data_IF_507879679356
#
_entry.id   IF_507879679356
#
_cell.length_a   1.000
_cell.length_b   1.000
_cell.length_c   1.000
_cell.angle_alpha   90.00
_cell.angle_beta   90.00
_cell.angle_gamma   90.00
#
_symmetry.space_group_name_H-M   'P 1'
#
loop_
_entity.id
_entity.type
_entity.pdbx_description
1 polymer ?
#
# COMPACT_ATOMS: atom_id res chain seq x y z
N UNK A 1 46.57 22.01 45.04
CA UNK A 1 45.27 21.04 44.30
C UNK A 1 44.82 19.95 45.01
N UNK A 2 43.44 19.84 45.36
CA UNK A 2 42.73 19.04 46.17
C UNK A 2 42.66 17.61 45.06
N UNK A 3 43.17 16.21 45.61
CA UNK A 3 42.88 15.25 44.84
C UNK A 3 41.86 14.31 44.93
N UNK A 4 41.42 14.62 43.58
CA UNK A 4 39.72 14.16 43.57
C UNK A 4 39.59 12.80 43.69
N UNK A 5 38.65 12.19 45.07
CA UNK A 5 39.22 10.88 45.42
C UNK A 5 38.49 9.70 44.05
N UNK A 6 38.57 8.78 43.76
CA UNK A 6 38.60 7.80 42.66
C UNK A 6 36.79 7.76 42.88
N UNK A 7 36.06 7.87 44.06
CA UNK A 7 35.18 7.49 43.97
C UNK A 7 33.97 8.72 43.58
N UNK A 8 34.40 10.10 44.01
CA UNK A 8 33.56 11.02 43.76
C UNK A 8 34.17 11.43 42.31
N UNK A 9 35.01 10.87 41.26
CA UNK A 9 35.26 10.72 40.09
C UNK A 9 34.41 10.07 39.41
N UNK A 10 34.23 8.62 39.45
CA UNK A 10 33.27 7.30 39.33
C UNK A 10 31.88 8.43 39.39
N UNK A 11 31.51 9.00 40.37
CA UNK A 11 30.09 9.71 40.89
C UNK A 11 29.58 10.58 39.63
N UNK A 12 30.72 11.34 39.43
CA UNK A 12 30.65 12.77 38.73
C UNK A 12 30.79 12.06 37.43
N UNK A 13 31.34 11.45 36.62
CA UNK A 13 31.28 10.74 35.02
C UNK A 13 30.36 9.62 35.00
N UNK A 14 29.96 9.25 36.09
CA UNK A 14 28.45 8.20 35.87
C UNK A 14 27.50 9.67 35.65
N UNK A 15 27.45 9.54 37.06
CA UNK A 15 26.32 10.98 36.86
C UNK A 15 26.09 12.09 35.70
N UNK A 16 27.25 12.55 34.92
CA UNK A 16 27.61 13.13 33.70
C UNK A 16 27.54 12.40 32.51
N UNK A 17 27.54 10.76 32.36
CA UNK A 17 27.50 10.22 31.43
C UNK A 17 25.76 9.64 31.31
N UNK A 18 25.17 9.74 32.57
CA UNK A 18 23.96 9.33 32.66
C UNK A 18 23.21 10.31 32.39
N UNK A 19 23.13 11.24 33.04
CA UNK A 19 23.03 12.62 32.33
C UNK A 19 22.94 13.08 30.87
N UNK A 20 24.30 12.49 29.83
CA UNK A 20 24.28 13.38 28.73
C UNK A 20 23.40 12.09 28.27
N UNK A 21 23.25 10.69 28.69
CA UNK A 21 22.24 9.93 27.94
C UNK A 21 20.97 10.08 28.09
N UNK A 22 20.45 10.37 28.82
CA UNK A 22 19.08 10.81 29.38
C UNK A 22 19.15 12.42 28.83
N UNK A 23 19.68 13.47 28.76
CA UNK A 23 19.90 14.74 28.07
C UNK A 23 19.50 13.94 26.40
N UNK A 24 20.18 13.48 25.79
CA UNK A 24 19.93 12.68 24.45
C UNK A 24 18.86 12.31 24.32
N UNK A 25 18.59 11.07 25.19
CA UNK A 25 16.81 10.86 25.32
C UNK A 25 16.08 11.43 25.55
N UNK A 26 16.09 12.88 26.34
CA UNK A 26 15.57 14.17 25.91
C UNK A 26 15.37 14.52 25.29
N UNK A 27 16.22 15.06 24.40
CA UNK A 27 16.44 15.63 23.52
C UNK A 27 16.01 14.77 21.76
N UNK A 28 16.37 13.66 22.30
CA UNK A 28 15.34 12.77 21.06
C UNK A 28 14.65 12.57 20.90
N UNK A 29 13.31 12.88 21.98
CA UNK A 29 12.10 12.88 22.89
C UNK A 29 12.05 14.53 21.74
N UNK A 30 12.61 15.53 22.44
CA UNK A 30 12.21 17.07 22.28
C UNK A 30 12.08 16.67 20.49
N UNK A 31 12.95 16.37 19.97
CA UNK A 31 13.26 16.78 18.37
C UNK A 31 12.07 15.86 17.58
N UNK A 32 11.93 14.26 18.12
CA UNK A 32 10.72 13.56 17.69
C UNK A 32 9.67 14.28 18.13
N UNK A 33 8.95 14.90 18.97
CA UNK A 33 8.21 15.67 19.77
C UNK A 33 8.26 17.26 18.90
N UNK A 34 9.42 17.73 18.52
CA UNK A 34 9.70 18.93 17.40
C UNK A 34 8.52 18.36 16.54
N UNK A 35 9.08 17.38 15.86
CA UNK A 35 8.18 16.97 14.81
C UNK A 35 7.11 16.76 14.87
N UNK A 36 6.81 16.26 15.73
CA UNK A 36 5.50 15.53 16.44
C UNK A 36 4.56 16.41 17.06
N UNK A 37 4.82 17.70 18.13
CA UNK A 37 3.96 18.86 18.39
C UNK A 37 3.72 19.57 17.29
N UNK A 38 3.97 19.49 16.30
CA UNK A 38 2.78 20.25 15.35
C UNK A 38 1.90 19.25 14.91
N UNK A 39 1.54 18.06 15.19
CA UNK A 39 0.25 17.33 15.08
C UNK A 39 -0.05 16.24 15.96
N UNK A 40 -0.27 16.83 17.01
CA UNK A 40 -1.30 16.18 17.29
C UNK A 40 -2.77 16.38 17.14
N UNK A 41 -3.23 16.25 15.93
CA UNK A 41 -4.85 16.76 15.93
C UNK A 41 -5.43 16.04 17.28
N UNK A 42 -6.07 16.88 17.88
CA UNK A 42 -6.57 16.64 19.47
C UNK A 42 -7.71 15.63 19.61
N UNK A 43 -7.44 14.56 19.26
CA UNK A 43 -8.23 13.15 19.40
C UNK A 43 -7.05 12.23 20.41
N UNK A 44 -7.30 11.53 21.42
CA UNK A 44 -6.45 11.07 22.25
C UNK A 44 -5.80 9.74 21.74
N UNK A 45 -5.24 9.33 22.45
CA UNK A 45 -4.03 8.33 22.37
C UNK A 45 -4.67 7.19 21.04
N UNK A 46 -4.04 6.62 19.75
CA UNK A 46 -4.42 5.94 18.87
C UNK A 46 -4.44 4.62 19.69
N UNK A 47 -6.02 4.03 19.49
CA UNK A 47 -6.62 2.69 19.98
C UNK A 47 -5.46 1.72 19.19
N UNK A 48 -5.60 1.78 17.59
CA UNK A 48 -4.71 0.79 16.86
C UNK A 48 -3.54 1.78 16.57
N UNK A 49 -2.36 0.63 17.24
CA UNK A 49 -0.73 0.97 17.06
C UNK A 49 -0.35 1.03 15.24
N UNK A 50 -0.71 0.00 14.49
CA UNK A 50 -0.43 -0.26 13.61
C UNK A 50 -1.54 -0.82 12.29
N UNK A 51 -1.29 -0.83 10.95
CA UNK A 51 -2.30 -1.34 10.06
C UNK A 51 -1.33 -1.96 8.98
N UNK A 52 -1.69 -3.16 8.68
CA UNK A 52 -1.73 -4.27 7.53
C UNK A 52 -2.37 -3.84 6.59
N UNK A 53 -2.47 -3.32 5.15
CA UNK A 53 -3.70 -3.18 4.39
C UNK A 53 -3.05 -4.26 3.13
N UNK A 54 -3.97 -5.43 2.93
CA UNK A 54 -3.69 -6.23 1.85
C UNK A 54 -4.79 -5.64 0.74
N UNK A 55 -3.99 -4.50 -0.57
CA UNK A 55 -4.50 -4.40 -1.38
C UNK A 55 -4.32 -5.40 -2.57
N UNK A 56 -5.35 -6.06 -2.92
CA UNK A 56 -5.77 -7.61 -3.95
C UNK A 56 -6.04 -6.86 -5.73
N UNK A 57 -5.57 -6.11 -6.11
CA UNK A 57 -5.90 -5.16 -7.77
C UNK A 57 -6.83 -6.69 -8.38
N UNK A 58 -8.15 -6.57 -8.80
CA UNK A 58 -8.76 -7.77 -9.71
C UNK A 58 -9.07 -8.73 -8.14
N UNK A 59 -9.26 -8.51 -7.10
CA UNK A 59 -9.35 -9.13 -6.33
C UNK A 59 -10.77 -10.44 -6.09
N UNK A 60 -10.61 -11.51 -5.36
CA UNK A 60 -12.00 -12.08 -5.56
C UNK A 60 -13.00 -11.19 -5.41
N UNK A 61 -14.23 -11.44 -6.14
CA UNK A 61 -15.76 -10.76 -6.29
C UNK A 61 -16.42 -11.15 -5.01
N UNK A 62 -16.52 -9.46 -4.34
CA UNK A 62 -17.29 -9.94 -3.36
C UNK A 62 -18.93 -11.12 -3.27
N UNK A 63 -19.18 -10.58 -4.38
CA UNK A 63 -20.34 -11.82 -4.92
C UNK A 63 -20.50 -12.66 -4.83
N UNK A 64 -19.34 -13.26 -4.55
CA UNK A 64 -18.50 -14.91 -4.76
C UNK A 64 -18.15 -15.32 -3.16
N UNK A 65 -17.67 -14.20 -2.48
CA UNK A 65 -16.91 -14.16 -1.12
C UNK A 65 -17.97 -14.33 -0.01
N UNK A 66 -18.59 -12.33 -0.14
CA UNK A 66 -18.91 -12.91 1.35
C UNK A 66 -20.83 -11.81 1.12
N UNK A 67 -21.13 -11.97 0.14
CA UNK A 67 -22.23 -10.72 -0.73
C UNK A 67 -23.39 -11.70 -1.13
N UNK A 68 -23.43 -12.59 -1.03
CA UNK A 68 -24.51 -13.16 -1.63
C UNK A 68 -25.58 -12.59 -2.67
N UNK A 69 -25.32 -12.52 -4.03
CA UNK A 69 -27.02 -11.53 -4.59
C UNK A 69 -27.87 -12.99 -5.29
N UNK A 70 -28.69 -12.92 -4.08
CA UNK A 70 -30.25 -13.46 -4.79
C UNK A 70 -30.62 -13.52 -6.11
N UNK A 71 -30.61 -11.67 -6.64
CA UNK A 71 -30.96 -11.67 -8.28
C UNK A 71 -30.09 -12.10 -9.38
N UNK A 72 -28.72 -11.91 -8.82
CA UNK A 72 -27.61 -12.67 -10.04
C UNK A 72 -27.77 -14.10 -10.07
N UNK A 73 -28.46 -14.87 -9.06
CA UNK A 73 -29.14 -16.43 -9.16
C UNK A 73 -30.42 -16.12 -9.95
N UNK A 74 -31.47 -15.45 -9.78
CA UNK A 74 -32.44 -15.41 -10.67
C UNK A 74 -32.48 -15.16 -11.95
N UNK A 75 -31.09 -14.16 -12.37
CA UNK A 75 -31.26 -13.57 -13.45
C UNK A 75 -29.73 -14.23 -14.00
N UNK A 76 -29.57 -15.30 -14.04
CA UNK A 76 -28.52 -15.94 -14.28
C UNK A 76 -29.16 -16.06 -15.82
N UNK A 77 -27.83 -16.58 -16.76
CA UNK A 77 -27.91 -16.47 -18.29
C UNK A 77 -28.59 -15.74 -18.91
N UNK A 78 -29.43 -14.46 -18.03
CA UNK A 78 -29.90 -13.70 -19.23
C UNK A 78 -28.85 -12.61 -19.70
N UNK A 79 -29.05 -11.77 -21.08
CA UNK A 79 -28.51 -10.20 -21.48
C UNK A 79 -29.28 -9.51 -20.30
N UNK A 80 -27.60 -8.47 -19.94
CA UNK A 80 -28.39 -7.18 -19.06
C UNK A 80 -27.38 -5.99 -19.33
N UNK A 81 -26.67 -6.37 -20.07
CA UNK A 81 -25.48 -4.78 -20.28
C UNK A 81 -25.93 -4.38 -21.47
N UNK A 82 -26.81 -4.36 -21.96
CA UNK A 82 -27.16 -3.51 -22.87
C UNK A 82 -27.95 -2.58 -22.07
N UNK A 83 -28.50 -2.89 -20.95
CA UNK A 83 -29.45 -1.37 -20.30
C UNK A 83 -28.23 -0.55 -19.20
N UNK A 84 -27.03 -0.89 -19.42
CA UNK A 84 -26.14 -0.46 -18.34
C UNK A 84 -24.65 0.28 -19.01
N UNK A 85 -25.21 0.45 -20.56
CA UNK A 85 -24.49 0.22 -21.22
C UNK A 85 -23.50 1.42 -21.19
N UNK A 86 -24.09 2.71 -20.42
CA UNK A 86 -22.96 3.64 -19.59
C UNK A 86 -22.55 3.62 -18.76
N UNK A 87 -22.56 2.29 -17.91
CA UNK A 87 -21.67 2.02 -16.94
C UNK A 87 -20.88 0.67 -16.68
N UNK A 88 -20.39 0.26 -18.23
CA UNK A 88 -19.74 -1.14 -18.79
C UNK A 88 -18.58 -0.84 -19.57
N UNK A 89 -17.63 -0.42 -19.54
CA UNK A 89 -16.24 -0.52 -20.80
C UNK A 89 -16.92 -0.74 -21.93
N UNK A 90 -17.05 -2.55 -22.09
CA UNK A 90 -17.38 -2.92 -22.70
C UNK A 90 -18.54 -4.28 -23.33
N UNK A 91 -19.77 -3.09 -23.17
CA UNK A 91 -21.05 -3.76 -23.42
C UNK A 91 -21.63 -5.08 -24.03
N UNK A 92 -20.63 -4.91 -25.61
CA UNK A 92 -20.71 -5.53 -26.83
C UNK A 92 -20.39 -7.43 -26.04
N UNK A 93 -18.77 -6.89 -25.40
CA UNK A 93 -18.36 -7.80 -24.70
C UNK A 93 -18.27 -8.84 -23.63
N UNK A 94 -19.47 -7.82 -22.74
CA UNK A 94 -20.11 -8.55 -21.33
C UNK A 94 -20.86 -9.15 -21.69
N UNK A 95 -20.77 -10.32 -21.08
CA UNK A 95 -21.56 -11.46 -21.43
C UNK A 95 -22.89 -11.45 -20.67
N UNK A 96 -23.12 -13.12 -20.85
CA UNK A 96 -24.67 -13.23 -19.60
C UNK A 96 -24.32 -12.63 -18.15
N UNK A 97 -25.85 -12.72 -17.46
CA UNK A 97 -25.01 -12.22 -16.32
C UNK A 97 -24.96 -13.85 -15.26
N UNK A 98 -23.97 -13.77 -14.29
CA UNK A 98 -23.18 -15.22 -13.63
C UNK A 98 -24.05 -14.85 -12.52
N UNK A 99 -24.65 -16.11 -12.14
CA UNK A 99 -24.78 -16.43 -10.68
C UNK A 99 -23.57 -16.87 -9.99
N UNK A 100 -22.89 -16.61 -8.58
CA UNK A 100 -21.93 -17.11 -7.95
C UNK A 100 -22.02 -18.63 -8.07
N UNK A 101 -20.86 -19.06 -8.58
CA UNK A 101 -20.74 -20.82 -8.20
C UNK A 101 -20.65 -21.27 -7.03
N UNK A 102 -20.17 -20.32 -5.93
CA UNK A 102 -19.96 -21.27 -4.68
C UNK A 102 -21.20 -21.26 -3.86
N UNK A 103 -21.23 -22.18 -2.87
CA UNK A 103 -22.50 -22.29 -1.87
C UNK A 103 -22.03 -21.18 -0.39
N UNK A 104 -23.11 -20.89 -0.19
CA UNK A 104 -23.03 -19.46 0.83
C UNK A 104 -23.56 -20.69 2.03
N UNK A 105 -22.94 -20.23 3.41
CA UNK A 105 -23.63 -20.20 5.15
C UNK A 105 -23.36 -19.05 5.23
N UNK A 106 -23.87 -19.01 6.37
CA UNK A 106 -24.16 -18.17 7.52
C UNK A 106 -23.04 -18.66 8.77
N UNK A 107 -22.44 -17.22 9.32
CA UNK A 107 -21.32 -17.57 10.15
C UNK A 107 -21.33 -16.63 11.49
N UNK A 108 -20.82 -17.01 12.44
CA UNK A 108 -21.19 -16.29 13.62
C UNK A 108 -22.05 -15.73 14.59
N UNK A 109 -22.09 -14.90 15.25
CA UNK A 109 -23.01 -14.54 15.93
C UNK A 109 -23.57 -13.76 14.52
N UNK A 110 -22.71 -12.99 14.20
CA UNK A 110 -23.39 -11.83 13.45
C UNK A 110 -24.22 -12.13 12.21
N UNK A 111 -24.28 -13.76 11.77
CA UNK A 111 -25.14 -14.08 10.79
C UNK A 111 -24.74 -13.86 9.36
N UNK A 112 -23.50 -13.27 9.34
CA UNK A 112 -22.32 -12.85 8.09
C UNK A 112 -22.58 -14.38 6.85
N UNK A 113 -23.07 -13.96 5.89
CA UNK A 113 -22.83 -15.15 4.70
C UNK A 113 -21.44 -14.59 4.71
N UNK A 114 -20.98 -16.16 4.31
CA UNK A 114 -19.62 -16.56 3.94
C UNK A 114 -19.59 -17.76 2.42
N UNK A 115 -18.87 -17.98 1.66
CA UNK A 115 -18.82 -18.64 0.52
C UNK A 115 -17.61 -19.70 1.60
N UNK A 116 -17.78 -21.02 0.55
CA UNK A 116 -17.26 -22.22 0.83
C UNK A 116 -15.61 -22.45 0.79
N UNK A 117 -15.57 -21.18 0.25
CA UNK A 117 -13.79 -21.06 -0.40
C UNK A 117 -13.19 -20.42 0.88
N UNK A 118 -13.73 -19.99 1.99
CA UNK A 118 -13.39 -19.23 2.55
C UNK A 118 -13.15 -20.01 4.30
N UNK A 119 -13.01 -21.15 4.13
CA UNK A 119 -13.30 -22.33 5.64
C UNK A 119 -13.15 -21.77 6.43
N UNK A 120 -11.56 -20.89 6.78
CA UNK A 120 -10.91 -20.19 7.73
C UNK A 120 -11.30 -19.22 8.02
N UNK A 121 -11.64 -18.27 7.48
CA UNK A 121 -12.02 -17.07 7.73
C UNK A 121 -13.61 -16.96 8.38
N UNK A 122 -14.98 -17.81 8.04
CA UNK A 122 -15.83 -17.93 8.12
C UNK A 122 -16.15 -18.46 9.77
N UNK A 123 -15.13 -19.34 10.15
CA UNK A 123 -14.80 -19.55 11.30
C UNK A 123 -14.11 -18.11 12.70
N UNK A 124 -13.95 -17.13 11.85
CA UNK A 124 -13.43 -15.55 12.91
C UNK A 124 -14.24 -14.42 12.51
N UNK A 125 -15.53 -14.69 11.41
CA UNK A 125 -16.26 -13.29 11.33
C UNK A 125 -17.09 -12.68 12.42
N UNK A 126 -16.78 -12.83 13.24
CA UNK A 126 -17.12 -11.78 14.50
C UNK A 126 -16.42 -11.18 15.04
N UNK A 127 -15.03 -11.59 15.04
CA UNK A 127 -13.72 -10.63 14.88
C UNK A 127 -13.55 -9.62 13.25
N UNK A 128 -14.27 -9.83 12.37
CA UNK A 128 -14.42 -8.80 11.10
C UNK A 128 -15.58 -7.65 11.38
N UNK A 129 -14.71 -6.77 10.88
CA UNK A 129 -16.02 -5.85 10.51
C UNK A 129 -15.50 -5.34 9.19
N UNK A 130 -17.44 -5.72 8.55
CA UNK A 130 -17.22 -5.89 7.22
C UNK A 130 -17.41 -4.54 6.70
N UNK A 131 -17.19 -4.15 5.85
CA UNK A 131 -18.04 -2.27 5.33
C UNK A 131 -18.47 -2.72 4.17
N UNK A 132 -19.68 -3.22 4.13
CA UNK A 132 -20.55 -3.11 2.41
C UNK A 132 -21.01 -2.11 1.89
N UNK A 133 -20.89 -0.65 2.72
CA UNK A 133 -21.70 0.36 2.05
C UNK A 133 -20.93 0.83 0.78
N UNK A 134 -19.26 0.50 1.00
CA UNK A 134 -18.63 1.13 -0.19
C UNK A 134 -19.23 1.13 -1.70
N UNK A 135 -19.23 2.04 -2.37
CA UNK A 135 -19.81 2.06 -4.02
C UNK A 135 -19.16 3.39 -4.62
N UNK A 136 -18.81 3.10 -5.77
CA UNK A 136 -18.18 3.82 -7.11
C UNK A 136 -18.79 3.99 -8.05
N UNK A 137 -18.51 5.09 -8.62
CA UNK A 137 -19.75 5.42 -9.76
C UNK A 137 -18.86 5.65 -10.97
N UNK A 138 -17.54 5.44 -11.05
CA UNK A 138 -16.68 5.36 -12.41
C UNK A 138 -15.84 3.36 -12.45
N UNK A 139 -16.63 3.53 -14.43
CA UNK A 139 -15.82 1.99 -14.40
C UNK A 139 -14.38 1.75 -14.45
N UNK A 140 -13.59 3.25 -14.69
CA UNK A 140 -12.03 3.23 -15.09
C UNK A 140 -11.58 2.20 -13.95
N UNK A 141 -10.34 1.35 -14.02
CA UNK A 141 -9.93 0.74 -12.72
C UNK A 141 -8.77 1.75 -12.33
N UNK A 142 -7.93 2.92 -13.23
CA UNK A 142 -7.23 3.59 -12.81
C UNK A 142 -7.75 4.90 -11.78
N UNK A 143 -8.81 5.21 -11.66
CA UNK A 143 -9.85 6.17 -11.26
C UNK A 143 -10.01 5.88 -10.05
N UNK A 144 -10.86 4.78 -9.76
CA UNK A 144 -10.88 3.62 -8.66
C UNK A 144 -9.93 3.02 -7.44
N UNK A 145 -8.64 3.09 -8.30
CA UNK A 145 -7.52 2.98 -7.14
C UNK A 145 -7.18 4.28 -6.82
N UNK A 146 -7.02 5.51 -7.28
CA UNK A 146 -7.14 6.78 -6.58
C UNK A 146 -8.21 6.69 -5.83
N UNK A 147 -9.30 6.56 -5.89
CA UNK A 147 -10.12 6.95 -4.93
C UNK A 147 -10.13 6.02 -3.54
N UNK A 148 -9.85 4.96 -3.97
CA UNK A 148 -9.98 3.95 -2.48
C UNK A 148 -8.41 4.07 -2.06
N UNK A 149 -7.78 4.87 -2.35
CA UNK A 149 -5.93 5.29 -2.05
C UNK A 149 -6.15 6.40 -0.92
N UNK A 150 -6.80 7.49 -1.32
CA UNK A 150 -7.03 9.12 -1.70
C UNK A 150 -8.34 9.79 -1.46
N UNK A 151 -9.44 8.70 -1.84
CA UNK A 151 -10.43 9.24 -1.35
C UNK A 151 -11.32 10.19 -2.51
N UNK A 152 -10.27 10.06 -3.64
CA UNK A 152 -10.56 11.05 -4.51
C UNK A 152 -10.20 10.39 -6.23
N UNK A 153 -10.72 10.54 -7.30
CA UNK A 153 -10.33 9.96 -8.58
C UNK A 153 -9.15 11.04 -9.15
N UNK A 154 -8.91 12.10 -8.76
CA UNK A 154 -8.04 12.68 -9.28
C UNK A 154 -6.26 12.22 -8.54
N UNK A 155 -5.15 11.53 -9.41
CA UNK A 155 -4.15 11.74 -8.68
C UNK A 155 -3.37 13.05 -8.12
N UNK A 156 -2.20 12.83 -7.07
CA UNK A 156 -1.45 13.68 -6.49
C UNK A 156 -2.08 13.84 -5.42
N UNK A 157 -2.89 13.40 -4.64
CA UNK A 157 -3.52 13.61 -3.16
C UNK A 157 -2.59 12.30 -2.12
N UNK A 158 -2.80 13.13 -1.12
CA UNK A 158 -1.69 11.79 -0.48
C UNK A 158 -2.63 10.81 -0.02
N UNK A 159 -2.07 9.59 0.16
CA UNK A 159 -2.66 8.31 0.32
C UNK A 159 -3.07 7.53 1.57
N UNK A 160 -3.74 6.74 2.06
CA UNK A 160 -4.19 6.39 3.67
C UNK A 160 -2.76 6.36 4.40
N UNK A 161 -2.10 5.49 3.70
CA UNK A 161 -0.63 4.99 4.61
C UNK A 161 0.38 6.64 4.79
N UNK A 162 -0.15 7.12 4.14
CA UNK A 162 0.89 8.76 3.93
C UNK A 162 0.09 9.97 5.24
N UNK A 163 -1.57 10.04 5.26
CA UNK A 163 -2.04 10.47 5.90
C UNK A 163 -1.66 9.93 7.48
N UNK A 164 -1.57 8.67 7.50
CA UNK A 164 -1.52 7.91 8.68
C UNK A 164 -0.02 8.23 9.47
N UNK A 165 1.24 7.88 8.43
CA UNK A 165 2.45 8.48 8.95
C UNK A 165 2.49 9.95 8.95
N UNK A 166 1.85 10.73 8.47
CA UNK A 166 2.01 12.35 8.76
C UNK A 166 0.94 12.86 10.39
N UNK A 167 -0.30 11.99 10.42
CA UNK A 167 -0.73 12.32 11.41
C UNK A 167 -0.79 11.77 13.06
N UNK A 168 -0.10 10.73 12.67
CA UNK A 168 0.27 9.23 13.89
C UNK A 168 2.33 9.69 14.35
N UNK A 169 2.55 9.81 13.40
CA UNK A 169 4.32 9.80 13.25
C UNK A 169 4.57 8.34 13.07
N UNK A 170 5.95 8.42 13.63
CA UNK A 170 6.69 7.01 13.67
C UNK A 170 7.20 6.96 15.18
N UNK A 171 6.90 5.77 15.28
CA UNK A 171 7.73 5.33 16.48
C UNK A 171 8.93 4.64 16.96
N UNK A 172 9.48 4.50 15.41
CA UNK A 172 10.07 3.85 15.25
C UNK A 172 11.16 4.52 14.71
N UNK A 173 12.84 4.95 14.69
CA UNK A 173 13.91 5.95 13.99
C UNK A 173 14.47 5.26 13.08
N UNK A 174 14.89 3.64 12.98
CA UNK A 174 15.47 2.90 12.12
C UNK A 174 14.74 2.46 10.98
N UNK A 175 13.13 2.49 10.78
CA UNK A 175 12.21 1.94 10.09
C UNK A 175 10.96 3.58 9.42
N UNK A 176 10.89 3.22 8.04
CA UNK A 176 9.89 4.38 7.67
C UNK A 176 8.68 4.24 8.24
N UNK A 177 7.82 5.18 8.87
CA UNK A 177 6.41 5.13 9.01
C UNK A 177 5.27 4.28 8.22
N UNK A 178 5.68 3.84 6.88
CA UNK A 178 5.04 3.70 5.59
C UNK A 178 5.87 2.78 4.72
N UNK A 179 5.79 1.48 4.78
CA UNK A 179 6.59 1.11 3.82
C UNK A 179 4.82 0.22 2.80
N UNK A 180 5.42 -0.55 1.87
CA UNK A 180 5.03 -0.67 0.41
C UNK A 180 5.67 -2.12 0.47
N UNK A 181 4.96 -2.86 0.28
CA UNK A 181 5.47 -4.35 -0.39
C UNK A 181 5.00 -4.42 -1.58
N UNK A 182 6.06 -4.94 -2.82
CA UNK A 182 5.35 -4.66 -4.15
C UNK A 182 5.53 -6.20 -4.56
N UNK A 183 4.65 -6.61 -5.66
CA UNK A 183 5.02 -7.52 -6.44
C UNK A 183 6.04 -8.08 -6.80
N UNK A 184 6.81 -9.51 -6.67
CA UNK A 184 8.06 -9.72 -7.32
C UNK A 184 7.65 -9.52 -9.19
N UNK A 185 6.48 -9.76 -9.58
CA UNK A 185 6.14 -9.87 -11.16
C UNK A 185 5.51 -8.16 -11.11
N UNK A 186 5.97 -7.21 -10.44
CA UNK A 186 5.54 -5.77 -11.23
C UNK A 186 4.94 -4.95 -9.74
N UNK A 187 5.16 -3.56 -10.80
CA UNK A 187 4.26 -2.67 -9.77
C UNK A 187 3.08 -2.71 -9.86
N UNK A 188 1.91 -2.20 -8.80
CA UNK A 188 0.51 -2.27 -9.43
C UNK A 188 0.36 -1.39 -10.56
N UNK A 189 -1.02 -1.33 -10.66
CA UNK A 189 -1.63 -0.61 -12.28
C UNK A 189 -1.34 0.45 -11.92
N UNK A 190 -1.16 1.56 -11.29
CA UNK A 190 -1.33 3.21 -10.80
C UNK A 190 0.35 3.33 -10.52
N UNK A 191 1.17 2.36 -10.48
CA UNK A 191 2.71 2.09 -9.91
C UNK A 191 2.48 3.13 -8.50
N UNK A 192 3.81 3.77 -8.90
CA UNK A 192 4.13 4.47 -7.47
C UNK A 192 2.93 5.39 -7.47
N UNK A 193 2.32 6.10 -8.06
CA UNK A 193 1.46 6.69 -8.04
C UNK A 193 0.07 6.29 -6.98
N UNK A 194 -0.01 5.04 -6.61
CA UNK A 194 -0.85 4.22 -5.68
C UNK A 194 -0.64 4.77 -3.88
N UNK A 195 0.54 5.36 -3.83
CA UNK A 195 1.11 5.71 -2.34
C UNK A 195 1.75 6.82 -2.40
N UNK A 196 1.39 8.03 -3.08
CA UNK A 196 2.02 8.87 -3.00
C UNK A 196 2.01 9.77 -1.44
N UNK A 197 2.84 10.71 -1.24
CA UNK A 197 2.89 11.59 -0.15
C UNK A 197 1.46 12.81 -0.57
N UNK A 198 1.46 13.09 -2.26
CA UNK A 198 0.74 14.21 -2.65
C UNK A 198 1.56 15.36 -1.68
N UNK A 199 0.43 16.18 -1.56
CA UNK A 199 1.07 17.56 -1.15
C UNK A 199 1.88 17.77 0.43
N UNK A 200 1.46 16.59 0.94
CA UNK A 200 2.21 16.54 2.29
C UNK A 200 3.99 16.29 1.92
N UNK A 201 4.61 16.57 3.41
CA UNK A 201 6.43 16.43 2.81
C UNK A 201 6.68 15.11 2.59
N UNK A 202 7.55 14.85 1.91
CA UNK A 202 7.80 14.06 0.95
C UNK A 202 8.41 12.64 2.08
N UNK A 203 8.68 13.44 3.12
CA UNK A 203 9.73 12.07 4.68
C UNK A 203 8.08 11.23 4.71
N UNK A 204 6.62 11.66 4.18
CA UNK A 204 5.62 10.93 4.80
C UNK A 204 5.23 9.87 3.23
N UNK A 205 5.62 9.95 2.09
CA UNK A 205 5.74 8.86 0.93
C UNK A 205 6.15 7.44 1.38
N UNK A 206 5.45 6.73 1.18
CA UNK A 206 5.49 4.99 1.06
C UNK A 206 6.72 4.72 0.71
N UNK A 207 7.54 4.30 1.02
CA UNK A 207 9.26 3.75 0.87
C UNK A 207 8.71 2.08 0.48
N UNK A 208 9.00 2.03 -0.69
CA UNK A 208 9.02 0.56 -1.29
C UNK A 208 9.97 -0.55 -0.86
N UNK A 209 9.49 -1.49 -0.57
CA UNK A 209 10.33 -2.47 -0.35
C UNK A 209 10.33 -4.05 -0.99
N UNK A 210 11.45 -4.12 -1.54
CA UNK A 210 10.84 -5.44 -2.25
C UNK A 210 11.09 -6.81 -1.32
N UNK A 211 10.29 -7.99 -1.63
CA UNK A 211 10.30 -9.29 -1.42
C UNK A 211 11.04 -9.97 -1.68
N UNK A 212 11.89 -9.96 -2.60
CA UNK A 212 12.44 -11.16 -2.70
C UNK A 212 13.87 -9.76 -3.11
N UNK A 213 15.17 -10.70 -3.08
CA UNK A 213 16.54 -10.18 -3.11
C UNK A 213 16.42 -9.08 -2.45
N UNK A 214 17.06 -8.04 -2.61
CA UNK A 214 18.26 -6.58 -1.66
C UNK A 214 16.74 -6.23 -1.57
N UNK A 215 16.34 -6.22 -0.59
CA UNK A 215 14.84 -5.46 -0.37
C UNK A 215 14.95 -3.50 -0.36
N UNK A 216 15.92 -2.86 -0.13
CA UNK A 216 16.13 -1.57 -0.41
C UNK A 216 17.47 -2.00 -1.61
N UNK A 217 17.44 -1.43 -2.96
CA UNK A 217 18.94 -1.26 -3.32
C UNK A 217 19.84 -0.48 -2.82
N UNK A 218 21.45 -1.39 -2.83
CA UNK A 218 22.34 -0.58 -2.53
C UNK A 218 22.38 -0.66 -0.49
N UNK A 219 21.60 -1.77 0.23
CA UNK A 219 21.58 -1.67 1.41
C UNK A 219 22.84 -2.50 2.16
N UNK A 220 23.06 -3.49 1.20
CA UNK A 220 24.50 -4.32 1.85
C UNK A 220 25.75 -3.18 1.17
N UNK A 221 26.82 -3.28 2.13
CA UNK A 221 27.76 -3.33 1.58
C UNK A 221 28.84 -3.87 0.66
N UNK A 222 29.62 -3.12 -0.24
CA UNK A 222 30.19 -4.24 -1.41
C UNK A 222 31.36 -4.30 -0.65
N UNK A 223 32.30 -4.04 0.48
CA UNK A 223 33.37 -4.50 0.68
C UNK A 223 33.16 -4.29 2.27
N UNK A 224 34.02 -4.81 3.06
CA UNK A 224 34.22 -4.94 4.77
C UNK A 224 35.12 -3.82 5.32
N UNK A 225 34.45 -3.04 5.59
CA UNK A 225 35.30 -1.62 6.07
C UNK A 225 35.14 -1.67 7.35
N UNK A 226 36.26 -1.03 8.36
CA UNK A 226 35.98 -0.80 9.84
C UNK A 226 34.95 0.24 10.16
N UNK A 227 34.54 -0.43 11.02
CA UNK A 227 33.16 1.01 11.48
C UNK A 227 34.17 1.89 12.15
N UNK A 228 34.80 2.08 12.39
CA UNK A 228 35.24 3.78 12.69
C UNK A 228 35.65 4.62 11.38
N UNK A 229 35.81 4.18 10.35
CA UNK A 229 35.79 4.25 8.96
C UNK A 229 34.70 4.93 8.48
N UNK A 230 34.04 4.15 8.41
CA UNK A 230 32.44 4.45 8.38
C UNK A 230 31.90 5.51 9.26
N UNK A 231 32.23 5.46 10.25
CA UNK A 231 31.77 6.15 11.37
C UNK A 231 31.82 7.90 10.66
N UNK A 232 33.64 8.14 10.26
CA UNK A 232 34.29 8.83 10.05
C UNK A 232 33.12 9.44 8.73
N UNK A 233 33.34 8.17 7.64
CA UNK A 233 32.74 9.10 6.51
C UNK A 233 31.13 9.66 6.88
N UNK A 234 30.68 8.47 7.64
CA UNK A 234 28.65 9.23 7.81
C UNK A 234 29.06 10.84 8.31
N UNK A 235 29.92 10.84 9.54
CA UNK A 235 30.53 12.11 10.05
C UNK A 235 30.40 13.28 9.04
N UNK A 236 31.26 13.24 7.81
CA UNK A 236 31.76 13.83 7.11
C UNK A 236 30.70 13.97 5.78
N UNK A 237 29.80 13.37 5.43
CA UNK A 237 28.84 13.49 4.55
C UNK A 237 27.65 14.12 5.12
N UNK A 238 27.40 14.16 6.53
CA UNK A 238 26.26 14.68 7.59
C UNK A 238 26.84 16.28 7.66
N UNK A 239 28.08 16.46 7.73
CA UNK A 239 28.53 17.55 7.72
C UNK A 239 28.51 18.51 6.30
N UNK A 240 28.59 18.31 5.28
CA UNK A 240 28.19 18.50 3.89
C UNK A 240 27.19 18.75 3.80
N UNK A 241 26.30 17.84 4.26
CA UNK A 241 24.45 17.73 4.09
C UNK A 241 23.99 18.77 4.98
N UNK A 242 24.49 19.25 6.14
CA UNK A 242 24.25 20.50 7.11
C UNK A 242 24.75 22.09 6.58
N UNK A 243 25.86 21.77 5.26
CA UNK A 243 26.09 23.10 4.99
C UNK A 243 25.20 23.19 3.82
N UNK A 244 24.76 22.26 3.31
CA UNK A 244 24.33 21.97 1.85
C UNK A 244 22.67 22.85 1.97
N UNK A 245 21.98 21.95 3.15
CA UNK A 245 20.78 22.39 3.75
C UNK A 245 21.11 24.00 4.23
N UNK A 246 21.55 24.39 5.21
CA UNK A 246 21.96 25.72 5.35
C UNK A 246 22.02 27.00 4.04
N UNK A 247 22.53 26.27 3.17
CA UNK A 247 22.24 27.49 1.73
C UNK A 247 21.53 26.97 1.21
N UNK A 248 20.37 26.53 1.46
CA UNK A 248 19.17 26.28 0.51
C UNK A 248 17.99 25.82 1.50
N UNK A 249 17.72 26.81 2.67
CA UNK A 249 16.55 26.54 3.54
C UNK A 249 14.91 26.04 2.86
N UNK A 250 15.02 26.59 1.74
CA UNK A 250 13.62 26.78 1.26
C UNK A 250 12.78 25.15 0.25
N UNK A 251 14.28 24.56 0.23
CA UNK A 251 13.69 23.74 -0.50
C UNK A 251 13.78 21.84 0.24
N UNK A 252 12.38 21.99 0.19
CA UNK A 252 12.06 20.55 1.04
C UNK A 252 12.47 19.21 0.09
N UNK A 253 12.54 19.11 -0.81
CA UNK A 253 12.77 17.76 -1.98
C UNK A 253 14.49 17.71 -1.14
N UNK A 254 15.78 18.32 -1.27
CA UNK A 254 17.03 18.33 -0.36
C UNK A 254 16.44 17.73 0.89
N UNK A 255 15.82 18.20 1.89
CA UNK A 255 15.85 17.72 3.32
C UNK A 255 15.27 16.65 3.28
N UNK A 256 13.88 16.29 2.31
CA UNK A 256 13.69 14.90 2.12
C UNK A 256 14.75 13.88 1.74
N UNK A 257 15.59 14.08 0.98
CA UNK A 257 16.49 13.36 0.36
C UNK A 257 17.51 13.15 1.47
N UNK A 258 17.94 13.65 2.15
CA UNK A 258 19.15 13.93 2.81
C UNK A 258 18.86 12.86 4.50
N UNK A 259 17.04 12.90 4.72
CA UNK A 259 16.88 12.03 5.49
C UNK A 259 16.46 10.78 4.86
N UNK A 260 16.09 10.62 3.88
CA UNK A 260 15.78 9.33 3.32
C UNK A 260 17.34 8.35 3.25
N UNK A 261 18.11 8.89 2.66
CA UNK A 261 19.43 8.14 2.83
C UNK A 261 20.04 8.07 4.40
N UNK A 262 19.87 9.48 5.20
CA UNK A 262 20.31 8.57 6.90
C UNK A 262 19.48 7.42 7.31
N UNK A 263 18.03 7.78 7.20
CA UNK A 263 17.02 6.68 6.98
C UNK A 263 17.93 4.89 6.86
N UNK A 264 18.08 5.07 5.14
CA UNK A 264 18.54 3.65 5.11
C UNK A 264 19.40 3.47 5.33
N UNK A 265 20.64 4.73 5.92
CA UNK A 265 21.73 3.95 6.53
C UNK A 265 21.65 3.07 7.54
N UNK A 266 20.38 3.75 8.61
CA UNK A 266 20.21 3.36 9.82
C UNK A 266 19.01 1.82 9.61
N UNK A 267 18.64 1.27 8.78
CA UNK A 267 17.62 0.43 7.77
C UNK A 267 18.80 -0.63 7.11
N UNK A 268 19.71 -0.11 7.70
CA UNK A 268 20.84 -1.92 6.85
C UNK A 268 21.03 -2.40 8.10
N UNK A 269 20.94 -2.16 9.35
CA UNK A 269 20.89 -3.53 10.57
C UNK A 269 19.65 -3.82 10.81
N UNK A 270 18.05 -3.14 11.06
CA UNK A 270 16.75 -3.32 11.25
C UNK A 270 16.57 -3.73 10.14
N UNK A 271 16.41 -3.48 8.60
CA UNK A 271 15.93 -4.12 7.60
C UNK A 271 16.21 -6.00 7.34
N UNK A 272 17.46 -5.99 7.65
CA UNK A 272 17.80 -7.26 7.47
C UNK A 272 17.32 -8.37 8.04
N UNK A 273 17.00 -8.29 9.53
CA UNK A 273 15.82 -8.89 10.42
C UNK A 273 15.05 -9.27 10.08
N UNK A 274 14.52 -8.28 10.05
CA UNK A 274 12.72 -7.60 9.28
C UNK A 274 12.19 -8.61 8.58
N UNK A 275 13.09 -8.95 7.75
CA UNK A 275 13.06 -10.01 6.18
C UNK A 275 13.37 -10.92 5.89
N UNK A 276 14.49 -11.53 7.31
CA UNK A 276 15.11 -12.89 7.01
C UNK A 276 14.14 -13.67 7.58
N UNK A 277 12.95 -14.41 6.59
CA UNK A 277 12.02 -15.41 7.12
C UNK A 277 12.65 -16.58 8.05
N UNK A 278 13.90 -17.02 7.89
CA UNK A 278 14.78 -18.23 8.37
C UNK A 278 14.39 -18.09 9.89
N UNK A 279 14.10 -16.96 10.71
CA UNK A 279 14.21 -16.81 11.93
C UNK A 279 12.80 -17.37 12.32
N UNK A 280 11.64 -17.53 11.25
CA UNK A 280 10.89 -18.05 11.70
C UNK A 280 10.18 -19.16 11.66
N UNK A 281 9.80 -20.07 12.42
CA UNK A 281 9.21 -21.34 12.99
C UNK A 281 8.80 -21.98 11.62
N UNK A 282 9.37 -23.12 11.49
CA UNK A 282 8.50 -23.88 10.23
C UNK A 282 7.02 -24.17 10.61
N UNK A 283 6.22 -24.09 11.30
CA UNK A 283 5.12 -23.96 11.34
C UNK A 283 4.61 -22.64 11.25
N UNK A 284 5.41 -21.47 11.30
CA UNK A 284 3.99 -20.12 11.30
C UNK A 284 4.74 -20.14 9.70
N UNK A 285 5.76 -20.64 8.93
CA UNK A 285 5.90 -20.28 7.56
C UNK A 285 4.70 -20.97 6.84
N UNK A 286 4.49 -22.39 7.54
CA UNK A 286 3.55 -23.08 6.90
C UNK A 286 2.32 -22.29 6.53
N UNK A 287 1.85 -21.96 7.99
CA UNK A 287 0.51 -21.31 8.20
C UNK A 287 0.21 -19.61 6.98
N UNK A 288 1.29 -19.77 7.30
CA UNK A 288 1.57 -18.29 6.18
C UNK A 288 0.95 -18.99 4.34
N UNK A 289 1.59 -20.30 4.22
CA UNK A 289 1.56 -21.15 2.80
C UNK A 289 2.79 -21.14 2.04
N UNK A 290 3.95 -20.85 2.67
CA UNK A 290 5.32 -20.65 2.10
C UNK A 290 5.74 -21.91 2.13
N UNK A 291 6.10 -21.77 0.64
CA UNK A 291 7.03 -23.63 -0.16
C UNK A 291 5.73 -23.88 -1.02
N UNK A 292 4.45 -23.28 -0.84
CA UNK A 292 3.17 -23.79 -1.76
C UNK A 292 3.37 -23.20 -2.94
N UNK A 293 3.58 -23.31 -4.58
CA UNK A 293 3.88 -22.60 -5.12
C UNK A 293 2.84 -21.32 -5.75
N UNK A 294 1.64 -21.18 -5.20
CA UNK A 294 0.64 -20.39 -5.43
C UNK A 294 0.61 -19.61 -4.42
N UNK A 295 0.73 -19.40 -3.34
CA UNK A 295 0.61 -18.61 -1.96
C UNK A 295 1.93 -17.80 -1.32
N UNK A 296 3.42 -19.19 -1.72
CA UNK A 296 4.18 -18.39 -1.47
C UNK A 296 4.75 -17.22 -1.14
N UNK A 297 4.59 -16.75 -2.47
CA UNK A 297 4.86 -14.94 -3.00
C UNK A 297 4.07 -13.93 -1.91
N UNK A 298 3.13 -14.33 -1.91
CA UNK A 298 2.31 -13.55 -1.32
C UNK A 298 2.15 -14.02 0.37
N UNK A 299 2.27 -14.73 1.01
CA UNK A 299 2.51 -15.22 2.04
C UNK A 299 3.61 -15.23 2.97
N UNK A 300 4.62 -14.96 1.66
CA UNK A 300 5.85 -14.60 2.11
C UNK A 300 5.66 -12.93 2.97
N UNK A 301 5.35 -11.97 1.85
CA UNK A 301 4.90 -10.55 2.37
C UNK A 301 4.25 -10.58 2.95
N UNK A 302 3.18 -11.34 3.69
CA UNK A 302 2.24 -11.07 4.74
C UNK A 302 2.65 -11.64 5.89
N UNK A 303 3.98 -12.04 6.14
CA UNK A 303 4.63 -12.33 7.47
C UNK A 303 5.47 -11.58 7.18
N UNK A 304 6.54 -11.12 6.18
CA UNK A 304 7.33 -9.76 6.40
C UNK A 304 6.13 -8.85 7.01
N UNK A 305 5.70 -8.14 6.64
CA UNK A 305 4.71 -7.13 6.90
C UNK A 305 3.97 -6.98 8.60
N UNK A 306 3.48 -8.39 9.02
CA UNK A 306 3.29 -8.44 10.23
C UNK A 306 4.97 -8.36 11.29
N UNK A 307 6.27 -9.05 10.49
CA UNK A 307 7.42 -8.48 11.19
C UNK A 307 8.01 -7.21 11.40
N UNK A 308 7.38 -6.62 10.20
CA UNK A 308 7.72 -4.68 10.24
C UNK A 308 6.70 -4.97 11.51
N UNK A 309 5.29 -4.71 11.07
CA UNK A 309 4.44 -4.00 12.34
C UNK A 309 5.08 -4.12 13.72
N UNK A 310 5.80 -5.81 13.98
CA UNK A 310 6.10 -5.97 15.53
C UNK A 310 7.06 -5.25 15.72
N UNK A 311 8.11 -4.52 14.38
CA UNK A 311 9.14 -3.86 14.76
C UNK A 311 8.74 -2.04 14.97
N UNK A 312 7.44 -1.77 15.09
CA UNK A 312 7.08 -0.39 15.08
C UNK A 312 6.94 0.51 14.18
N UNK A 313 6.81 -0.57 12.70
CA UNK A 313 6.38 0.45 11.86
C UNK A 313 4.61 0.23 11.82
N UNK A 314 4.17 1.69 11.06
CA UNK A 314 2.88 2.24 11.59
C UNK A 314 1.91 1.32 10.52
N UNK A 315 2.49 1.86 9.50
CA UNK A 315 1.84 1.37 8.07
C UNK A 315 2.10 0.61 6.85
N UNK A 316 2.05 -0.58 6.62
CA UNK A 316 2.55 -1.98 5.97
C UNK A 316 1.57 -2.06 4.90
N UNK A 317 1.62 -1.88 3.95
CA UNK A 317 0.33 -2.03 2.41
C UNK A 317 1.39 -3.19 1.62
N UNK A 318 0.49 -3.79 0.82
CA UNK A 318 0.84 -4.92 0.33
C UNK A 318 0.01 -5.07 -1.17
N UNK A 319 0.91 -4.89 -2.18
CA UNK A 319 -0.04 -4.95 -3.66
C UNK A 319 0.39 -5.97 -4.42
N UNK A 320 -0.79 -6.38 -4.65
CA UNK A 320 -0.19 -7.31 -6.31
C UNK A 320 0.24 -6.74 -7.84
N UNK A 321 0.78 -7.05 -8.67
CA UNK A 321 1.58 -6.46 -9.45
C UNK A 321 0.04 -6.00 -10.84
N UNK A 322 -0.72 -6.65 -10.75
CA UNK A 322 -2.00 -6.62 -11.60
C UNK A 322 -3.35 -7.29 -11.40
N UNK A 323 -4.25 -7.24 -12.08
CA UNK A 323 -5.65 -8.23 -11.56
C UNK A 323 -5.31 -9.52 -11.46
N UNK A 324 -5.69 -10.08 -10.46
CA UNK A 324 -5.90 -11.41 -10.16
C UNK A 324 -6.64 -12.42 -11.21
N UNK A 325 -7.66 -11.37 -11.44
CA UNK A 325 -9.02 -11.88 -12.24
C UNK A 325 -9.21 -11.88 -13.66
N UNK A 326 -8.06 -11.29 -14.11
CA UNK A 326 -7.94 -10.88 -15.91
C UNK A 326 -7.67 -12.12 -17.06
N UNK A 327 -7.00 -13.37 -16.22
CA UNK A 327 -7.15 -14.64 -17.25
C UNK A 327 -8.40 -15.02 -17.44
N UNK A 328 -9.03 -15.27 -18.56
CA UNK A 328 -9.90 -15.99 -18.79
C UNK A 328 -9.76 -17.13 -18.21
N UNK A 329 -10.95 -17.26 -17.29
CA UNK A 329 -11.18 -18.95 -16.41
C UNK A 329 -11.32 -19.68 -17.64
N UNK A 330 -10.72 -20.39 -18.65
CA UNK A 330 -11.60 -21.27 -19.88
C UNK A 330 -11.98 -21.95 -18.69
N UNK A 331 -13.25 -22.64 -19.44
CA UNK A 331 -13.74 -23.73 -19.32
C UNK A 331 -13.27 -25.14 -19.54
N UNK A 332 -11.72 -25.32 -19.63
CA UNK A 332 -11.52 -26.14 -20.17
C UNK A 332 -11.37 -27.64 -19.34
N UNK A 333 -12.40 -28.57 -19.06
CA UNK A 333 -12.49 -29.51 -18.87
C UNK A 333 -13.53 -29.90 -17.68
N UNK A 334 -14.34 -30.24 -18.12
CA UNK A 334 -15.78 -30.69 -17.67
C UNK A 334 -16.36 -29.93 -16.18
N UNK A 335 -16.74 -30.61 -15.61
CA UNK A 335 -17.70 -30.26 -13.85
C UNK A 335 -16.63 -30.67 -13.22
N UNK A 336 -16.01 -29.90 -12.24
CA UNK A 336 -15.58 -29.88 -11.09
C UNK A 336 -14.34 -29.70 -10.58
N UNK A 337 -13.49 -29.17 -12.08
CA UNK A 337 -11.84 -29.13 -11.26
C UNK A 337 -11.52 -27.30 -12.12
N UNK A 338 -11.29 -26.48 -10.87
CA UNK A 338 -10.64 -25.50 -11.48
C UNK A 338 -9.46 -25.09 -11.19
N UNK A 339 -8.32 -25.24 -12.09
CA UNK A 339 -7.00 -24.81 -12.16
C UNK A 339 -6.70 -23.54 -12.72
N UNK A 340 -5.52 -22.63 -12.41
CA UNK A 340 -5.33 -21.73 -13.38
C UNK A 340 -4.97 -22.14 -14.57
N UNK A 341 -4.89 -21.54 -15.50
CA UNK A 341 -4.75 -22.01 -17.13
C UNK A 341 -3.00 -21.54 -17.06
N UNK A 342 -2.12 -22.52 -17.12
CA UNK A 342 -0.67 -22.57 -17.59
C UNK A 342 -0.63 -20.95 -18.60
N UNK A 343 -0.03 -20.24 -18.15
CA UNK A 343 0.76 -19.50 -18.60
C UNK A 343 1.76 -19.77 -20.10
N UNK A 344 1.95 -19.91 -21.08
CA UNK A 344 2.89 -19.68 -22.32
C UNK A 344 2.59 -19.11 -23.77
N UNK A 345 3.05 -17.65 -23.54
CA UNK A 345 3.29 -17.56 -24.77
C UNK A 345 4.15 -15.98 -24.92
N UNK A 346 5.61 -15.87 -25.18
CA UNK A 346 6.24 -14.82 -25.21
C UNK A 346 5.50 -13.59 -25.72
N UNK A 347 6.12 -12.02 -25.33
CA UNK A 347 6.29 -10.84 -26.05
C UNK A 347 6.84 -11.67 -27.48
N UNK A 348 6.42 -11.42 -28.76
CA UNK A 348 6.67 -11.18 -29.70
C UNK A 348 6.43 -9.96 -30.28
N UNK A 349 7.56 -9.26 -30.60
CA UNK A 349 8.09 -7.71 -30.78
C UNK A 349 6.87 -7.85 -32.59
N UNK A 350 6.34 -7.12 -32.70
CA UNK A 350 5.16 -6.84 -33.59
C UNK A 350 6.11 -5.73 -34.31
N UNK A 351 6.55 -5.78 -35.47
CA UNK A 351 7.53 -4.98 -36.44
C UNK A 351 6.24 -3.90 -37.23
N UNK A 352 7.14 -2.59 -37.15
CA UNK A 352 6.19 -1.59 -37.72
C UNK A 352 5.89 -2.09 -39.17
N UNK A 353 5.24 -1.83 -40.24
CA UNK A 353 5.19 -1.50 -41.70
C UNK A 353 5.31 -0.34 -41.70
N UNK A 354 5.85 0.48 -43.40
CA UNK A 354 6.47 1.30 -43.67
C UNK A 354 5.37 2.61 -43.83
N UNK A 355 5.74 3.64 -43.67
CA UNK A 355 4.40 4.25 -44.24
C UNK A 355 4.63 4.76 -46.24
N UNK A 356 3.43 4.81 -46.57
CA UNK A 356 2.95 5.09 -47.73
C UNK A 356 2.21 6.62 -47.76
N UNK A 357 2.77 7.55 -48.52
CA UNK A 357 2.37 9.00 -48.44
C UNK A 357 0.60 8.82 -49.40
N UNK A 358 0.17 9.37 -49.20
CA UNK A 358 -0.72 10.42 -49.74
C UNK A 358 -2.09 10.02 -50.69
N UNK A 359 -3.59 11.22 -50.97
CA UNK A 359 -3.25 12.60 -50.49
C UNK A 359 -4.98 12.93 -50.18
N UNK A 360 -4.78 14.14 -49.19
CA UNK A 360 -5.81 14.97 -48.95
C UNK A 360 -7.32 14.77 -49.95
N UNK A 361 -8.26 14.78 -48.69
CA UNK A 361 -9.58 15.53 -49.65
C UNK A 361 -10.18 16.35 -48.14
N UNK A 362 -10.36 17.35 -48.99
CA UNK A 362 -11.39 18.73 -47.86
C UNK A 362 -12.72 18.26 -47.80
N UNK A 363 -13.41 18.53 -46.62
CA UNK A 363 -14.60 18.96 -46.37
C UNK A 363 -14.82 18.51 -44.84
N UNK A 364 -15.24 19.34 -43.62
CA UNK A 364 -16.17 20.83 -44.36
C UNK A 364 -16.78 20.74 -42.65
N UNK A 365 -16.90 22.28 -42.19
CA UNK A 365 -17.25 22.98 -41.11
C UNK A 365 -18.44 22.24 -40.77
N UNK A 366 -19.25 22.01 -39.31
CA UNK A 366 -20.04 22.21 -39.15
C UNK A 366 -19.99 22.42 -37.81
N UNK A 367 -20.30 23.57 -36.75
CA UNK A 367 -21.09 23.70 -35.72
C UNK A 367 -21.32 23.04 -34.04
N UNK A 368 -20.06 23.90 -33.43
CA UNK A 368 -20.68 23.63 -31.99
C UNK A 368 -22.14 24.49 -31.61
N UNK A 369 -22.95 23.61 -31.06
CA UNK A 369 -23.91 24.48 -30.60
C UNK A 369 -24.45 23.54 -29.17
N UNK A 370 -24.45 24.95 -27.83
CA UNK A 370 -24.69 24.67 -26.48
C UNK A 370 -25.83 24.50 -26.39
N UNK A 371 -26.60 24.04 -26.22
CA UNK A 371 -28.06 23.82 -25.37
C UNK A 371 -28.11 23.37 -24.26
N UNK A 372 -29.16 24.13 -23.19
CA UNK A 372 -29.34 23.53 -21.82
C UNK A 372 -29.80 22.61 -21.44
N UNK A 373 -29.88 21.38 -20.45
CA UNK A 373 -30.83 20.91 -20.05
C UNK A 373 -32.08 21.26 -19.31
N UNK A 374 -32.95 20.32 -20.00
CA UNK A 374 -34.26 20.78 -19.09
C UNK A 374 -34.48 20.40 -17.86
N UNK A 375 -35.31 20.99 -17.45
CA UNK A 375 -35.86 21.22 -16.07
C UNK A 375 -36.58 19.90 -15.05
N UNK A 376 -36.00 19.38 -14.55
CA UNK A 376 -36.83 18.29 -13.23
C UNK A 376 -37.70 19.12 -12.16
N UNK A 377 -38.76 19.37 -12.50
CA UNK A 377 -39.90 19.74 -11.24
C UNK A 377 -39.04 18.77 -10.02
N UNK A 378 -39.27 19.52 -9.11
CA UNK A 378 -39.41 19.41 -7.50
C UNK A 378 -40.45 20.38 -7.10
N UNK A 379 -41.90 19.73 -6.84
CA UNK A 379 -42.38 20.41 -5.93
C UNK A 379 -42.03 20.22 -4.60
N UNK A 380 -42.13 21.14 -3.86
CA UNK A 380 -41.78 21.15 -2.31
C UNK A 380 -42.97 21.28 -1.30
N UNK A 381 -42.85 21.46 -0.12
CA UNK A 381 -43.25 21.44 1.05
C UNK A 381 -42.72 20.44 1.83
N UNK A 382 -42.17 20.46 3.54
CA UNK A 382 -42.29 21.23 4.42
C UNK A 382 -40.97 20.94 5.77
N UNK A 383 -41.01 21.33 6.42
CA UNK A 383 -40.59 22.57 6.91
C UNK A 383 -39.54 22.93 8.08
N UNK A 384 -38.67 23.46 8.29
CA UNK A 384 -37.39 23.82 9.64
C UNK A 384 -38.26 24.33 10.67
N UNK A 385 -37.59 23.64 11.40
CA UNK A 385 -37.25 24.22 13.03
C UNK A 385 -36.21 23.64 13.80
#
# INVERSE_FOLDING_TARGET
MQTLSRRTFLESVGGGLYGSALLSLLQSEESSAATSRNRQPGGGAPRAKSVIQLFMNGGPSQMDLFDPKPELKRQHGKPYFHKIAGEVEFPEAAGALMRSPFRFQQHGECGMWVSEVMPHLAQRVDDIAFIRSMHTTNLTHELALFKIHCGRMLPGLPSLGAWAAYGLGTENQDLPAYIVLDDPQGLPVNGIQSWQSGFLPPEHQGTRFRATGTPVLNLKREFSEPDAITQAERAFINEIDQRHRRQRAGQPRLAARIASYQLAARMQLATTDALDLQQESAHTQQLYGIGQKESDSYGRRCLIARRLVERGVRFVQLYVNGQIGGQPFTTQGGPGVMLPSNGSAGGGTAARPEATRTPRHDAGLLGWRNGPPPDCAIGGRGGWS
#
